data_IF_566085095539
#
_entry.id   IF_566085095539
#
_cell.length_a   1.000
_cell.length_b   1.000
_cell.length_c   1.000
_cell.angle_alpha   90.00
_cell.angle_beta   90.00
_cell.angle_gamma   90.00
#
_symmetry.space_group_name_H-M   'P 1'
#
loop_
_entity.id
_entity.type
_entity.pdbx_description
1 polymer ?
#
# COMPACT_ATOMS: atom_id res chain seq x y z
N UNK A 1 7.42 23.65 -6.67
CA UNK A 1 8.08 22.30 -7.20
C UNK A 1 7.10 21.69 -8.04
N UNK A 2 7.99 21.30 -9.47
CA UNK A 2 7.08 21.01 -10.94
C UNK A 2 6.47 19.53 -10.27
N UNK A 3 5.20 19.03 -10.41
CA UNK A 3 4.74 17.48 -10.03
C UNK A 3 5.56 16.69 -11.44
N UNK A 4 5.64 15.92 -10.78
CA UNK A 4 6.65 14.73 -11.73
C UNK A 4 4.99 13.51 -12.01
N UNK A 5 4.82 13.46 -13.02
CA UNK A 5 4.03 12.68 -13.58
C UNK A 5 4.50 11.30 -14.07
N UNK A 6 3.98 10.03 -13.41
CA UNK A 6 4.37 8.59 -14.23
C UNK A 6 3.34 8.36 -15.12
N UNK A 7 3.39 7.13 -15.73
CA UNK A 7 2.95 6.38 -16.59
C UNK A 7 3.11 4.49 -16.21
N UNK A 8 2.11 4.34 -16.20
CA UNK A 8 1.45 2.64 -16.26
C UNK A 8 2.18 2.49 -17.39
N UNK A 9 3.14 1.05 -17.57
CA UNK A 9 3.59 0.18 -18.02
C UNK A 9 3.38 -1.44 -17.84
N UNK A 10 2.79 -1.33 -16.77
CA UNK A 10 1.65 -2.88 -17.10
C UNK A 10 0.78 -2.08 -16.03
N UNK A 11 -0.41 -3.36 -16.45
CA UNK A 11 -1.75 -2.99 -15.95
C UNK A 11 -1.44 -3.82 -13.99
N UNK A 12 -2.30 -3.24 -13.63
CA UNK A 12 -2.12 -3.36 -12.13
C UNK A 12 -3.54 -3.86 -11.46
N UNK A 13 -4.00 -5.20 -11.16
CA UNK A 13 -5.71 -5.35 -10.57
C UNK A 13 -5.68 -5.60 -8.90
N UNK A 14 -6.33 -4.89 -8.08
CA UNK A 14 -5.81 -5.40 -6.59
C UNK A 14 -6.91 -6.40 -6.62
N UNK A 15 -6.47 -7.31 -5.60
CA UNK A 15 -7.26 -8.61 -5.10
C UNK A 15 -7.93 -8.05 -3.86
N UNK A 16 -8.23 -6.98 -3.57
CA UNK A 16 -8.46 -6.37 -2.72
C UNK A 16 -9.70 -5.18 -3.02
N UNK A 17 -11.16 -5.73 -2.68
CA UNK A 17 -12.20 -4.60 -2.89
C UNK A 17 -12.73 -3.47 -2.17
N UNK A 18 -11.94 -3.94 -0.84
CA UNK A 18 -12.39 -2.94 0.44
C UNK A 18 -10.89 -1.94 0.50
N UNK A 19 -11.31 -0.94 1.14
CA UNK A 19 -9.74 -0.40 1.45
C UNK A 19 -9.63 -0.56 3.18
N UNK A 20 -8.43 -1.27 3.73
CA UNK A 20 -8.26 -0.99 4.98
C UNK A 20 -7.34 0.14 5.69
N UNK A 21 -8.28 0.74 6.36
CA UNK A 21 -7.65 1.93 7.26
C UNK A 21 -7.72 1.51 8.97
N UNK A 22 -6.03 2.03 9.46
CA UNK A 22 -6.08 1.97 9.86
C UNK A 22 -5.04 3.00 11.01
N UNK A 23 -5.50 3.34 12.34
CA UNK A 23 -5.34 4.87 12.91
C UNK A 23 -3.91 4.44 13.47
N UNK A 24 -2.89 5.00 14.05
CA UNK A 24 -1.79 4.90 14.89
C UNK A 24 -2.34 4.83 15.97
N UNK A 25 -2.08 3.93 16.59
CA UNK A 25 -1.73 3.28 18.15
C UNK A 25 -2.93 2.05 18.32
N UNK A 26 -3.84 1.81 16.77
CA UNK A 26 -4.62 0.62 16.86
C UNK A 26 -3.48 -0.81 16.60
N UNK A 27 -4.31 -2.00 17.08
CA UNK A 27 -3.24 -3.15 16.91
C UNK A 27 -3.95 -4.03 15.73
N UNK A 28 -2.87 -4.90 15.34
CA UNK A 28 -2.60 -5.86 14.56
C UNK A 28 -2.05 -6.82 14.71
N UNK A 29 -2.46 -8.40 14.42
CA UNK A 29 -2.02 -9.78 14.54
C UNK A 29 -1.31 -9.49 13.38
N UNK A 30 -0.33 -10.32 13.83
CA UNK A 30 1.15 -10.08 12.62
C UNK A 30 0.71 -11.77 12.26
N UNK A 31 0.31 -11.70 10.85
CA UNK A 31 0.22 -13.30 10.42
C UNK A 31 1.49 -13.77 9.58
N UNK A 32 1.14 -14.99 9.55
CA UNK A 32 2.33 -16.50 8.80
C UNK A 32 2.42 -16.32 7.62
N UNK A 33 2.08 -15.38 6.84
CA UNK A 33 2.38 -15.14 5.38
C UNK A 33 3.89 -14.44 4.85
N UNK A 34 4.51 -15.18 4.45
CA UNK A 34 6.03 -14.78 3.92
C UNK A 34 5.28 -13.62 2.97
N UNK A 35 6.46 -12.53 2.47
CA UNK A 35 6.37 -11.24 2.16
C UNK A 35 7.35 -11.78 1.02
N UNK A 36 6.61 -11.96 -0.79
CA UNK A 36 7.39 -11.72 -1.78
C UNK A 36 7.90 -10.31 -1.84
N UNK A 37 7.64 -9.14 -0.94
CA UNK A 37 7.83 -8.04 -0.86
C UNK A 37 8.32 -7.61 0.39
N UNK A 38 10.10 -7.99 0.22
CA UNK A 38 11.01 -7.21 1.19
C UNK A 38 10.40 -5.95 1.77
N UNK A 39 9.92 -5.70 3.28
CA UNK A 39 9.60 -4.82 4.09
C UNK A 39 8.03 -4.49 4.12
N UNK A 40 6.76 -5.42 3.76
CA UNK A 40 5.68 -5.63 3.89
C UNK A 40 5.84 -7.36 5.19
N UNK A 41 3.94 -6.99 5.98
CA UNK A 41 4.17 -7.62 6.65
C UNK A 41 2.36 -7.90 6.95
N UNK A 42 2.31 -9.24 6.27
CA UNK A 42 1.06 -9.82 6.32
C UNK A 42 0.30 -9.48 7.96
N UNK A 43 -0.74 -8.53 8.35
CA UNK A 43 -1.35 -8.07 9.34
C UNK A 43 -3.08 -8.39 9.12
N UNK A 44 -3.64 -8.86 10.53
CA UNK A 44 -4.96 -8.88 10.63
C UNK A 44 -5.50 -7.86 11.66
N UNK A 45 -6.05 -6.91 11.13
CA UNK A 45 -7.04 -5.84 12.08
C UNK A 45 -8.21 -6.77 13.18
N UNK A 46 -8.41 -6.41 14.16
CA UNK A 46 -9.30 -6.62 15.01
C UNK A 46 -10.76 -6.99 14.31
N UNK A 47 -11.26 -6.45 13.05
CA UNK A 47 -12.53 -6.63 12.37
C UNK A 47 -12.33 -7.77 11.50
N UNK A 48 -11.01 -8.51 11.73
CA UNK A 48 -10.59 -9.98 10.77
C UNK A 48 -10.44 -9.84 9.73
N UNK A 49 -10.14 -8.43 8.93
CA UNK A 49 -9.82 -7.88 7.47
C UNK A 49 -7.94 -8.26 7.76
N UNK A 50 -7.73 -8.60 6.58
CA UNK A 50 -6.15 -8.79 6.45
C UNK A 50 -5.89 -8.06 5.14
N UNK A 51 -4.42 -7.73 5.26
CA UNK A 51 -3.60 -6.78 4.49
C UNK A 51 -2.66 -6.87 4.93
N UNK A 52 -1.49 -6.36 3.83
CA UNK A 52 -0.16 -6.20 3.67
C UNK A 52 0.42 -4.68 4.60
N UNK A 53 0.98 -4.34 5.52
CA UNK A 53 1.53 -3.05 6.41
C UNK A 53 2.88 -3.22 5.95
N UNK A 54 3.51 -1.80 5.52
CA UNK A 54 4.68 -1.73 5.71
C UNK A 54 4.89 -2.09 7.50
N UNK A 55 6.00 -2.89 7.10
CA UNK A 55 7.23 -3.45 8.53
C UNK A 55 7.25 -1.85 9.55
N UNK A 56 7.98 -1.17 8.94
CA UNK A 56 8.29 0.08 9.27
C UNK A 56 6.92 1.04 9.81
N UNK A 57 5.83 0.58 10.12
CA UNK A 57 4.68 1.18 10.50
C UNK A 57 4.41 0.50 11.55
N UNK A 58 4.95 -0.17 12.20
CA UNK A 58 4.55 -1.31 13.18
C UNK A 58 5.67 -1.27 14.19
N UNK A 59 5.13 -1.18 15.69
CA UNK A 59 6.05 -1.79 16.54
C UNK A 59 5.80 -2.91 16.78
N UNK A 60 6.67 -4.34 16.50
CA UNK A 60 6.03 -5.39 16.50
C UNK A 60 6.56 -5.74 17.48
N UNK A 61 5.89 -6.70 18.51
CA UNK A 61 5.92 -7.77 19.94
C UNK A 61 6.01 -9.12 19.52
N UNK A 62 6.17 -9.51 19.09
CA UNK A 62 5.84 -11.03 19.34
C UNK A 62 4.83 -11.30 18.00
N UNK A 63 3.80 -11.78 18.43
CA UNK A 63 2.56 -12.22 17.02
C UNK A 63 1.62 -10.71 17.11
N UNK A 64 1.74 -9.87 17.69
CA UNK A 64 1.11 -8.40 17.94
C UNK A 64 1.99 -7.30 17.31
N UNK A 65 1.73 -6.37 16.52
CA UNK A 65 2.06 -4.90 16.34
C UNK A 65 0.75 -4.14 16.47
N UNK A 66 1.72 -2.80 17.19
CA UNK A 66 1.17 -1.33 16.84
C UNK A 66 1.69 -0.62 15.93
N UNK A 67 0.20 -0.30 15.65
CA UNK A 67 0.46 0.71 14.17
C UNK A 67 1.45 2.23 15.05
N UNK A 68 2.06 2.81 14.15
CA UNK A 68 2.97 3.55 14.71
C UNK A 68 2.92 5.18 13.81
N UNK A 69 1.66 5.03 12.88
CA UNK A 69 1.16 5.58 11.83
C UNK A 69 0.00 5.47 11.64
N UNK A 70 -0.82 6.24 10.89
CA UNK A 70 -1.80 6.11 10.27
C UNK A 70 -1.61 5.41 8.86
N UNK A 71 -2.47 4.54 8.57
CA UNK A 71 -2.22 3.68 7.26
C UNK A 71 -3.84 3.24 6.50
N UNK A 72 -3.03 3.16 5.62
CA UNK A 72 -4.65 2.51 3.92
C UNK A 72 -3.93 1.71 3.61
N UNK A 73 -4.44 0.80 3.51
CA UNK A 73 -4.10 -0.43 2.30
C UNK A 73 -4.84 -0.66 1.24
N UNK A 74 -5.21 0.57 0.62
CA UNK A 74 -6.02 1.02 -0.51
C UNK A 74 -4.82 0.21 -1.87
N UNK A 75 -5.23 -0.61 -2.79
CA UNK A 75 -4.46 -0.70 -3.64
C UNK A 75 -5.72 -0.37 -5.15
N UNK A 76 -4.65 0.44 -5.80
CA UNK A 76 -5.33 0.91 -7.05
C UNK A 76 -5.37 0.52 -8.24
N UNK A 77 -6.93 0.30 -8.86
CA UNK A 77 -6.76 -0.91 -10.02
C UNK A 77 -6.28 0.17 -11.19
N UNK A 78 -5.16 -0.02 -12.01
CA UNK A 78 -4.56 0.46 -12.83
C UNK A 78 -4.47 0.52 -14.12
N UNK A 79 -4.79 1.21 -15.31
CA UNK A 79 -4.08 0.20 -16.90
C UNK A 79 -3.05 0.73 -18.02
N UNK A 80 -2.66 0.45 -18.29
CA UNK A 80 -1.30 0.58 -19.17
C UNK A 80 -1.86 2.24 -19.82
N UNK A 81 -1.09 2.77 -19.73
CA UNK A 81 -1.26 4.28 -20.49
C UNK A 81 -1.60 6.13 -19.36
N UNK A 82 -2.21 4.76 -18.47
CA UNK A 82 -2.98 5.82 -17.14
C UNK A 82 -1.46 6.69 -16.58
N UNK A 83 -2.20 7.80 -16.28
CA UNK A 83 -1.10 8.73 -15.92
C UNK A 83 -1.27 8.82 -14.27
N UNK A 84 -0.26 8.99 -13.63
CA UNK A 84 -0.10 9.30 -12.29
C UNK A 84 0.75 10.11 -11.47
N UNK A 85 0.24 10.63 -10.30
CA UNK A 85 1.13 11.47 -9.21
C UNK A 85 1.38 10.45 -7.96
N UNK A 86 2.77 10.47 -7.57
CA UNK A 86 3.26 9.87 -6.96
C UNK A 86 3.11 10.73 -5.64
N UNK A 87 2.72 10.77 -4.38
CA UNK A 87 2.88 11.03 -3.10
C UNK A 87 3.48 10.50 -2.24
N UNK A 88 3.37 9.00 -2.33
CA UNK A 88 4.23 8.62 -1.05
C UNK A 88 5.00 7.28 -2.18
N UNK A 89 6.47 7.07 -0.94
CA UNK A 89 6.97 5.53 -1.62
C UNK A 89 7.27 5.00 -0.49
N UNK A 90 6.96 3.39 -0.96
CA UNK A 90 6.75 2.45 0.46
C UNK A 90 7.30 0.82 -0.02
N UNK A 91 8.61 0.65 0.19
CA UNK A 91 8.82 -0.74 -0.12
C UNK A 91 8.64 -1.49 -0.69
N UNK A 92 9.09 -1.04 -2.23
CA UNK A 92 8.98 -0.99 -3.63
C UNK A 92 7.04 -0.79 -4.24
N UNK A 93 6.45 -0.39 -3.35
CA UNK A 93 5.30 0.54 -3.99
C UNK A 93 5.33 1.54 -3.91
N UNK A 94 4.19 2.21 -4.37
CA UNK A 94 4.21 3.92 -4.44
C UNK A 94 2.45 4.09 -4.35
N UNK A 95 2.32 4.94 -3.27
CA UNK A 95 1.03 5.70 -2.88
C UNK A 95 0.73 6.67 -4.50
N UNK A 96 -0.16 6.59 -5.24
CA UNK A 96 -0.52 7.32 -5.84
C UNK A 96 -1.94 7.98 -6.34
N UNK A 97 -1.94 9.37 -7.10
CA UNK A 97 -3.62 9.48 -7.56
C UNK A 97 -3.36 9.64 -8.46
N UNK A 98 -4.63 9.49 -9.24
CA UNK A 98 -4.72 9.19 -10.58
C UNK A 98 -5.88 10.26 -11.33
N UNK A 99 -5.58 10.58 -12.43
CA UNK A 99 -6.41 11.53 -13.16
C UNK A 99 -8.07 11.48 -12.51
N UNK A 100 -9.09 10.65 -12.11
CA UNK A 100 -9.71 10.82 -11.50
C UNK A 100 -10.00 11.43 -10.05
N UNK A 101 -9.08 10.93 -9.45
CA UNK A 101 -8.26 11.44 -7.95
C UNK A 101 -8.36 10.68 -6.86
N UNK A 102 -8.90 9.26 -7.47
CA UNK A 102 -8.57 8.11 -6.91
C UNK A 102 -7.27 7.31 -6.41
N UNK A 103 -7.22 7.20 -5.42
CA UNK A 103 -5.81 7.05 -4.52
C UNK A 103 -5.63 5.70 -4.00
N UNK A 104 -4.36 5.17 -4.05
CA UNK A 104 -3.97 3.79 -3.95
C UNK A 104 -2.38 3.45 -4.24
N UNK A 105 -2.00 1.98 -3.45
CA UNK A 105 -1.05 1.43 -3.50
C UNK A 105 -0.60 0.91 -5.34
N UNK A 106 0.23 0.98 -5.94
CA UNK A 106 0.86 0.46 -6.96
C UNK A 106 2.31 0.26 -6.89
N UNK A 107 2.63 -1.42 -7.50
CA UNK A 107 3.52 -1.03 -7.52
C UNK A 107 5.18 -0.46 -8.35
N UNK A 108 5.90 -0.30 -7.72
CA UNK A 108 6.42 0.74 -8.25
C UNK A 108 7.20 0.23 -9.21
N UNK A 109 7.29 -0.94 -10.01
CA UNK A 109 7.44 -1.87 -11.31
C UNK A 109 6.75 -1.54 -12.21
N UNK A 110 5.10 -1.42 -11.76
CA UNK A 110 4.33 -1.28 -12.98
C UNK A 110 4.63 0.43 -13.75
N UNK A 111 5.27 1.08 -13.45
CA UNK A 111 4.84 2.93 -13.72
C UNK A 111 6.70 3.21 -13.96
N UNK A 112 6.87 4.26 -14.59
CA UNK A 112 8.02 4.80 -15.34
C UNK A 112 7.50 6.01 -15.21
N UNK A 113 8.80 6.75 -14.96
CA UNK A 113 8.90 8.28 -15.31
C UNK A 113 8.57 9.11 -16.85
N UNK A 114 7.75 9.63 -16.88
CA UNK A 114 6.96 10.29 -18.12
C UNK A 114 8.42 10.99 -18.67
#
# INVERSE_FOLDING_TARGET
MKRKYYRVIVDYKSPYSEPLKIQKGETVQIGNKESEWPGWVWCKNKGGMERWIPRNYLEIQGNLGVMIQDYEATELNVSVGEELVIENEESGWVWVTNKEGKKGWVPMENIKTR
#
